data_IF_580686494171
#
_entry.id   IF_580686494171
#
_cell.length_a   1.000
_cell.length_b   1.000
_cell.length_c   1.000
_cell.angle_alpha   90.00
_cell.angle_beta   90.00
_cell.angle_gamma   90.00
#
_symmetry.space_group_name_H-M   'P 1'
#
loop_
_entity.id
_entity.type
_entity.pdbx_description
1 polymer ?
#
# COMPACT_ATOMS: atom_id res chain seq x y z
N UNK A 1 0.38 16.80 12.76
CA UNK A 1 -1.38 15.90 11.80
C UNK A 1 -1.29 14.42 12.48
N UNK A 2 -2.47 13.89 12.19
CA UNK A 2 -2.66 12.54 12.37
C UNK A 2 -3.28 11.89 11.68
N UNK A 3 -2.39 10.40 11.42
CA UNK A 3 -2.83 9.18 10.39
C UNK A 3 -3.75 8.18 11.24
N UNK A 4 -4.82 8.49 10.83
CA UNK A 4 -5.65 7.09 10.81
C UNK A 4 -5.59 6.00 10.00
N UNK A 5 -4.93 4.88 10.79
CA UNK A 5 -4.69 3.40 10.28
C UNK A 5 -5.19 2.49 11.15
N UNK A 6 -4.98 1.44 10.27
CA UNK A 6 -4.51 -0.12 11.10
C UNK A 6 -3.44 -0.94 10.66
N UNK A 7 -2.81 -1.63 11.90
CA UNK A 7 -1.78 -2.75 11.38
C UNK A 7 -1.92 -3.46 10.00
N UNK A 8 -3.20 -4.46 9.83
CA UNK A 8 -3.06 -4.69 8.81
C UNK A 8 -3.05 -4.44 7.75
N UNK A 9 -3.51 -3.08 7.36
CA UNK A 9 -3.96 -1.95 6.26
C UNK A 9 -2.85 -1.43 5.93
N UNK A 10 -2.58 -2.00 4.19
CA UNK A 10 -1.25 -2.15 2.93
C UNK A 10 -1.55 -0.54 2.46
N UNK A 11 -2.83 0.26 2.60
CA UNK A 11 -2.63 1.20 2.39
C UNK A 11 -2.67 2.36 3.39
N UNK A 12 -2.53 1.74 4.51
CA UNK A 12 -1.77 2.60 5.84
C UNK A 12 -0.37 2.62 6.00
N UNK A 13 0.02 1.28 5.60
CA UNK A 13 1.51 0.99 5.54
C UNK A 13 2.46 1.99 4.15
N UNK A 14 1.44 2.41 3.69
CA UNK A 14 2.21 2.90 2.44
C UNK A 14 2.32 4.49 2.66
N UNK A 15 1.45 4.95 3.52
CA UNK A 15 1.92 6.16 3.95
C UNK A 15 2.72 6.31 5.19
N UNK A 16 2.50 5.69 5.91
CA UNK A 16 3.66 4.80 7.52
C UNK A 16 5.19 5.38 6.77
N UNK A 17 5.46 4.48 5.30
CA UNK A 17 6.57 4.86 4.86
C UNK A 17 6.92 5.77 4.36
N UNK A 18 6.04 5.83 3.63
CA UNK A 18 6.40 7.56 3.00
C UNK A 18 6.52 8.62 4.40
N UNK A 19 5.82 8.88 5.06
CA UNK A 19 5.93 9.58 6.66
C UNK A 19 7.54 9.12 6.97
N UNK A 20 8.17 8.41 7.05
CA UNK A 20 9.34 7.87 7.63
C UNK A 20 10.53 8.47 6.46
N UNK A 21 9.78 8.59 5.27
CA UNK A 21 10.81 8.37 3.91
C UNK A 21 11.31 9.75 3.82
N UNK A 22 9.91 10.56 4.49
CA UNK A 22 10.00 11.84 3.55
C UNK A 22 10.55 13.36 5.26
N UNK A 23 10.41 12.25 6.38
CA UNK A 23 10.99 12.79 7.46
C UNK A 23 9.96 13.49 8.64
N UNK A 24 9.17 13.01 8.12
CA UNK A 24 7.36 13.23 8.90
C UNK A 24 7.37 12.61 9.80
N UNK A 25 7.87 12.54 11.06
CA UNK A 25 8.47 11.98 12.54
C UNK A 25 7.22 12.09 13.48
N UNK A 26 6.66 13.53 13.52
CA UNK A 26 5.71 13.93 14.45
C UNK A 26 4.16 13.48 13.95
N UNK A 27 3.86 12.96 13.18
CA UNK A 27 2.91 12.73 12.98
C UNK A 27 2.47 11.37 13.95
N UNK A 28 1.03 11.37 14.32
CA UNK A 28 0.81 10.70 14.93
C UNK A 28 -0.22 9.48 14.37
N UNK A 29 0.32 8.43 15.04
CA UNK A 29 -0.33 7.27 14.14
C UNK A 29 -1.75 6.41 15.05
N UNK A 30 -2.90 6.92 14.82
CA UNK A 30 -3.90 6.56 15.30
C UNK A 30 -4.59 4.93 14.54
N UNK A 31 -4.84 4.19 15.50
CA UNK A 31 -5.26 3.27 15.64
C UNK A 31 -6.60 3.15 15.23
N UNK A 32 -7.42 2.53 13.99
CA UNK A 32 -8.65 3.06 13.67
C UNK A 32 -9.39 1.87 13.35
N UNK A 33 -10.60 1.53 13.97
CA UNK A 33 -11.30 0.45 13.54
C UNK A 33 -12.50 1.07 12.54
N UNK A 34 -12.43 0.62 11.35
CA UNK A 34 -13.50 0.56 10.36
C UNK A 34 -14.78 -0.02 10.46
N UNK A 35 -14.98 -0.99 11.47
CA UNK A 35 -16.40 -1.55 11.58
C UNK A 35 -16.87 -0.67 12.82
N UNK A 36 -16.29 0.61 13.46
CA UNK A 36 -16.54 1.78 14.69
C UNK A 36 -17.56 2.67 13.68
N UNK A 37 -19.10 2.10 13.94
CA UNK A 37 -19.79 3.24 13.18
C UNK A 37 -20.14 4.88 13.75
N UNK A 38 -19.64 4.53 14.98
CA UNK A 38 -19.94 5.67 16.20
C UNK A 38 -18.70 6.69 15.92
N UNK A 39 -17.59 6.20 15.55
CA UNK A 39 -15.87 6.24 14.99
C UNK A 39 -15.72 7.76 14.75
N UNK A 40 -14.80 9.08 14.69
CA UNK A 40 -14.74 9.68 13.62
C UNK A 40 -14.41 9.71 12.67
N UNK A 41 -14.57 8.34 11.78
CA UNK A 41 -13.97 7.85 10.89
C UNK A 41 -14.91 8.57 9.44
N UNK A 42 -15.98 7.95 9.57
CA UNK A 42 -17.17 8.51 8.52
C UNK A 42 -17.61 9.95 8.63
N UNK A 43 -16.66 10.49 9.85
CA UNK A 43 -17.25 12.19 9.50
C UNK A 43 -15.96 12.76 8.69
N UNK A 44 -14.96 12.18 8.65
CA UNK A 44 -13.46 12.77 8.07
C UNK A 44 -13.24 11.76 6.98
N UNK A 45 -13.92 10.79 6.92
CA UNK A 45 -14.06 10.12 4.88
C UNK A 45 -15.17 9.54 4.71
N UNK A 46 -16.29 10.03 4.04
CA UNK A 46 -17.31 9.58 4.01
C UNK A 46 -17.50 8.20 3.42
N UNK A 47 -16.58 7.86 2.60
CA UNK A 47 -16.31 5.92 2.41
C UNK A 47 -15.95 5.17 3.38
N UNK A 48 -15.54 6.09 4.64
CA UNK A 48 -15.57 5.09 5.67
C UNK A 48 -13.87 4.48 5.81
N UNK A 49 -13.20 4.54 5.03
CA UNK A 49 -12.36 3.69 4.26
C UNK A 49 -10.78 4.14 5.77
N UNK A 50 -9.66 3.39 6.09
CA UNK A 50 -8.24 3.80 6.04
C UNK A 50 -7.11 3.63 4.52
N UNK A 51 -6.59 4.35 4.66
CA UNK A 51 -5.62 5.50 5.75
C UNK A 51 -6.85 6.82 5.41
N UNK A 52 -6.98 7.70 6.25
CA UNK A 52 -6.85 9.25 6.24
C UNK A 52 -6.00 9.79 7.04
N UNK A 53 -5.38 10.86 6.24
CA UNK A 53 -4.64 12.25 6.88
C UNK A 53 -5.07 12.94 7.10
N UNK A 54 -5.06 13.79 8.45
CA UNK A 54 -5.75 14.60 9.10
C UNK A 54 -4.36 15.88 9.42
N UNK A 55 -4.46 17.12 8.81
CA UNK A 55 -3.58 18.34 8.91
C UNK A 55 -3.39 18.93 10.27
N UNK A 56 -3.15 19.65 10.45
CA UNK A 56 -3.12 20.44 11.50
C UNK A 56 -4.06 21.43 11.83
N UNK A 57 -4.52 21.84 10.44
CA UNK A 57 -5.49 22.98 10.02
C UNK A 57 -6.85 22.05 9.84
N UNK A 58 -7.17 20.43 10.73
CA UNK A 58 -8.32 19.81 10.93
C UNK A 58 -8.01 19.33 9.25
N UNK A 59 -8.35 19.47 7.79
CA UNK A 59 -8.51 19.22 6.87
C UNK A 59 -7.86 17.55 6.89
N UNK A 60 -8.88 16.95 6.27
CA UNK A 60 -8.49 15.11 6.35
C UNK A 60 -8.31 15.07 3.90
N UNK A 61 -7.22 14.41 4.21
CA UNK A 61 -6.68 13.45 3.23
C UNK A 61 -7.13 12.50 2.98
N UNK A 62 -7.77 11.76 2.03
CA UNK A 62 -7.93 10.43 1.54
C UNK A 62 -8.35 10.29 0.06
N UNK A 63 -7.71 8.91 -1.04
CA UNK A 63 -7.39 7.75 -0.09
C UNK A 63 -5.73 7.73 -0.19
N UNK A 64 -4.74 6.85 -0.02
CA UNK A 64 -4.01 6.51 0.33
C UNK A 64 -2.87 7.20 -0.71
N UNK A 65 -3.62 6.95 -1.93
CA UNK A 65 -2.53 7.83 -3.17
C UNK A 65 -2.45 9.79 -3.10
N UNK A 66 -3.85 10.00 -2.91
CA UNK A 66 -3.58 11.96 -2.49
C UNK A 66 -2.90 12.06 -1.29
N UNK A 67 -2.99 11.29 -0.23
CA UNK A 67 -2.17 11.26 0.67
C UNK A 67 -0.59 11.49 0.69
N UNK A 68 0.53 10.54 -0.13
CA UNK A 68 1.07 10.40 -0.76
C UNK A 68 1.64 11.98 -1.75
N UNK A 69 0.87 12.28 -2.51
CA UNK A 69 0.77 13.50 -3.82
C UNK A 69 1.06 14.69 -2.29
N UNK A 70 0.07 14.86 -1.02
CA UNK A 70 -0.11 15.57 -0.49
C UNK A 70 1.64 15.58 0.29
N UNK A 71 1.70 14.70 0.77
CA UNK A 71 3.30 14.44 1.26
C UNK A 71 4.15 14.71 0.45
N UNK A 72 4.48 14.31 -0.18
CA UNK A 72 5.71 14.33 -1.06
C UNK A 72 5.48 16.04 -1.54
N UNK A 73 4.33 16.72 -1.81
CA UNK A 73 4.22 18.33 -1.96
C UNK A 73 4.61 18.98 -0.81
N UNK A 74 4.08 18.54 0.21
CA UNK A 74 5.14 18.82 1.63
C UNK A 74 6.43 18.87 2.25
N UNK A 75 7.22 17.95 1.45
CA UNK A 75 8.52 17.91 1.46
C UNK A 75 9.17 18.48 0.58
N UNK A 76 8.30 19.36 -0.38
CA UNK A 76 9.30 20.00 -1.72
C UNK A 76 9.01 19.78 -2.84
N UNK A 77 8.24 18.38 -3.26
CA UNK A 77 7.92 17.64 -4.27
C UNK A 77 8.71 17.06 -4.86
N UNK A 78 8.42 16.24 -5.74
CA UNK A 78 9.48 15.49 -6.44
C UNK A 78 10.45 14.39 -5.74
N UNK A 79 10.46 14.52 -4.41
CA UNK A 79 11.09 13.47 -3.73
C UNK A 79 10.88 12.16 -4.13
N UNK A 80 9.49 11.30 -4.06
CA UNK A 80 8.57 10.08 -3.83
C UNK A 80 7.53 9.92 -5.37
N UNK A 81 7.62 10.81 -5.75
CA UNK A 81 6.93 11.42 -7.07
C UNK A 81 7.38 11.94 -7.99
N UNK A 82 8.27 11.75 -8.67
CA UNK A 82 8.98 12.02 -9.93
C UNK A 82 8.45 13.43 -10.84
N UNK A 83 8.86 14.57 -10.95
CA UNK A 83 8.23 15.45 -11.93
C UNK A 83 8.39 15.78 -13.00
N UNK A 84 9.52 14.80 -13.74
CA UNK A 84 9.56 14.54 -15.01
C UNK A 84 8.57 13.76 -15.49
N UNK A 85 7.82 14.31 -16.40
CA UNK A 85 6.66 13.39 -16.91
C UNK A 85 6.56 12.03 -16.97
N UNK A 86 7.50 11.32 -17.82
CA UNK A 86 7.40 10.03 -18.08
C UNK A 86 7.95 9.47 -17.23
N UNK A 87 8.73 10.06 -16.07
CA UNK A 87 8.76 9.19 -14.71
C UNK A 87 7.93 9.09 -14.02
N UNK A 88 7.28 9.84 -13.63
CA UNK A 88 6.08 10.19 -13.10
C UNK A 88 4.53 9.04 -13.39
N UNK A 89 4.77 9.38 -15.17
CA UNK A 89 3.82 8.39 -14.92
C UNK A 89 3.80 6.98 -15.01
N UNK A 90 5.43 6.85 -15.37
CA UNK A 90 6.00 5.14 -15.25
C UNK A 90 5.95 4.64 -13.51
N UNK A 91 5.81 5.98 -12.52
CA UNK A 91 5.79 5.70 -11.18
C UNK A 91 4.57 5.40 -11.05
N UNK A 92 3.29 6.49 -11.22
CA UNK A 92 2.12 6.48 -10.82
C UNK A 92 1.31 5.16 -11.45
N UNK A 93 2.33 4.65 -13.00
CA UNK A 93 1.55 3.04 -13.27
C UNK A 93 1.68 1.94 -12.57
N UNK A 94 3.25 1.95 -12.15
CA UNK A 94 3.44 1.07 -11.11
C UNK A 94 2.69 0.76 -10.06
N UNK A 95 2.21 2.18 -9.34
CA UNK A 95 1.20 2.55 -8.08
C UNK A 95 0.04 1.49 -8.53
N UNK A 96 -0.35 1.90 -10.02
CA UNK A 96 -1.59 1.65 -9.78
C UNK A 96 -1.51 -0.03 -9.95
N UNK A 97 -0.83 -1.08 -10.63
CA UNK A 97 -0.39 -2.44 -10.46
C UNK A 97 -0.39 -2.88 -8.80
N UNK A 98 0.25 -1.94 -8.48
CA UNK A 98 0.32 -2.78 -6.60
C UNK A 98 -0.53 -2.36 -6.16
N UNK A 99 -1.92 -1.17 -6.44
CA UNK A 99 -3.07 -1.14 -5.38
C UNK A 99 -3.97 -1.64 -5.92
N UNK A 100 -3.87 -2.26 -7.71
CA UNK A 100 -4.57 -3.33 -8.72
C UNK A 100 -4.34 -5.02 -7.68
N UNK A 101 -3.25 -4.86 -7.26
CA UNK A 101 -2.96 -6.28 -6.43
C UNK A 101 -4.05 -5.88 -5.16
N UNK A 102 -3.94 -5.06 -4.62
CA UNK A 102 -4.37 -4.57 -2.82
C UNK A 102 -5.75 -4.38 -3.05
N UNK A 103 -6.24 -4.27 -3.73
CA UNK A 103 -7.74 -4.20 -4.19
C UNK A 103 -8.28 -5.52 -4.05
N UNK A 104 -7.76 -6.11 -4.99
CA UNK A 104 -8.10 -7.65 -5.63
C UNK A 104 -8.26 -8.66 -4.23
N UNK A 105 -6.72 -8.31 -3.56
CA UNK A 105 -6.71 -9.37 -2.29
C UNK A 105 -7.83 -9.10 -0.98
N UNK A 106 -7.91 -7.45 -1.25
CA UNK A 106 -8.71 -7.34 0.10
C UNK A 106 -9.95 -7.30 -0.43
N UNK A 107 -10.85 -7.48 -1.72
CA UNK A 107 -11.91 -8.40 -2.12
C UNK A 107 -12.02 -9.73 -1.75
N UNK A 108 -10.90 -10.37 -1.83
CA UNK A 108 -10.89 -11.51 -1.43
C UNK A 108 -11.07 -12.07 0.14
N UNK A 109 -10.05 -11.03 0.95
CA UNK A 109 -10.51 -11.11 2.55
C UNK A 109 -11.81 -10.55 2.80
N UNK A 110 -12.14 -9.51 2.45
CA UNK A 110 -13.51 -8.87 2.66
C UNK A 110 -14.61 -10.38 2.08
N UNK A 111 -14.51 -11.17 1.43
CA UNK A 111 -15.64 -12.33 1.06
C UNK A 111 -15.63 -13.15 1.95
N UNK A 112 -14.66 -13.67 2.77
CA UNK A 112 -14.38 -14.86 4.20
C UNK A 112 -14.81 -13.91 5.16
N UNK A 113 -14.87 -12.42 5.25
CA UNK A 113 -15.29 -11.67 6.40
C UNK A 113 -17.10 -11.55 6.46
N UNK A 114 -17.33 -11.27 5.44
CA UNK A 114 -18.52 -10.46 5.47
C UNK A 114 -19.64 -11.74 5.03
N UNK A 115 -19.07 -13.20 4.93
CA UNK A 115 -20.02 -13.94 3.71
C UNK A 115 -19.88 -15.01 4.53
N UNK A 116 -20.68 -16.11 5.09
CA UNK A 116 -20.90 -16.99 5.88
C UNK A 116 -20.16 -18.31 3.97
N UNK A 117 -19.41 -19.13 4.50
CA UNK A 117 -18.38 -19.97 3.22
C UNK A 117 -19.35 -20.74 2.34
N UNK A 118 -20.37 -21.28 2.66
CA UNK A 118 -21.45 -21.60 1.54
C UNK A 118 -22.30 -20.80 0.61
N UNK A 119 -21.78 -19.77 0.97
CA UNK A 119 -22.27 -18.32 0.40
C UNK A 119 -21.12 -17.27 -0.61
N UNK A 120 -19.84 -18.24 -0.11
CA UNK A 120 -18.69 -17.67 -1.14
C UNK A 120 -18.82 -17.75 -2.47
N UNK A 121 -18.89 -16.55 -3.60
CA UNK A 121 -18.93 -16.93 -5.11
C UNK A 121 -17.55 -17.45 -5.78
N UNK A 122 -17.27 -18.59 -6.73
CA UNK A 122 -15.92 -19.08 -6.41
C UNK A 122 -15.80 -18.58 -8.00
N UNK A 123 -16.47 -17.99 -8.91
CA UNK A 123 -16.60 -17.20 -10.14
C UNK A 123 -15.65 -15.70 -9.43
N UNK A 124 -16.20 -15.33 -8.31
CA UNK A 124 -15.55 -14.01 -8.19
C UNK A 124 -14.56 -14.34 -7.37
N UNK A 125 -13.96 -14.89 -6.39
CA UNK A 125 -13.01 -14.99 -5.80
C UNK A 125 -11.62 -15.90 -7.19
N UNK A 126 -12.39 -16.36 -7.92
CA UNK A 126 -11.19 -16.37 -9.13
C UNK A 126 -10.94 -15.73 -9.83
N UNK A 127 -11.81 -14.20 -10.56
CA UNK A 127 -12.03 -13.52 -10.97
C UNK A 127 -10.51 -12.63 -9.99
N UNK A 128 -11.00 -12.25 -8.88
CA UNK A 128 -9.86 -11.40 -8.06
C UNK A 128 -8.34 -12.04 -7.92
N UNK A 129 -8.05 -13.45 -7.91
CA UNK A 129 -7.24 -14.58 -8.11
C UNK A 129 -6.29 -14.16 -9.46
N UNK A 130 -6.79 -13.90 -10.14
CA UNK A 130 -6.60 -13.63 -11.73
C UNK A 130 -6.13 -12.94 -12.09
N UNK A 131 -6.83 -11.25 -11.28
CA UNK A 131 -5.82 -10.34 -11.57
C UNK A 131 -4.66 -9.78 -10.45
N UNK A 132 -4.69 -10.91 -9.52
CA UNK A 132 -3.28 -10.88 -8.71
C UNK A 132 -2.39 -11.61 -10.02
N UNK A 133 -2.80 -12.92 -10.20
CA UNK A 133 -1.83 -13.58 -11.07
C UNK A 133 -1.05 -12.97 -12.30
N UNK A 134 -2.03 -12.20 -12.78
CA UNK A 134 -1.26 -11.70 -13.95
C UNK A 134 -0.46 -10.34 -13.62
N UNK A 135 -0.76 -9.88 -12.89
CA UNK A 135 -0.05 -8.50 -12.61
C UNK A 135 1.14 -9.55 -11.97
N UNK A 136 1.44 -10.22 -11.37
CA UNK A 136 2.71 -10.88 -10.48
C UNK A 136 3.42 -11.71 -11.81
N UNK A 137 2.99 -12.14 -12.47
CA UNK A 137 3.85 -12.23 -13.85
C UNK A 137 4.26 -11.19 -14.54
N UNK A 138 3.47 -10.48 -14.88
CA UNK A 138 3.87 -8.96 -15.30
C UNK A 138 5.17 -8.55 -15.20
N UNK A 139 5.31 -8.19 -13.71
CA UNK A 139 6.17 -7.86 -12.91
C UNK A 139 7.59 -8.77 -12.80
N UNK A 140 7.32 -10.13 -12.15
CA UNK A 140 7.87 -11.53 -12.98
C UNK A 140 9.26 -11.58 -13.76
N UNK A 141 8.67 -11.41 -14.96
CA UNK A 141 9.19 -11.05 -16.31
C UNK A 141 9.82 -9.96 -16.14
N UNK A 142 9.80 -8.75 -15.59
CA UNK A 142 10.66 -7.78 -15.83
C UNK A 142 10.36 -6.87 -14.80
N UNK A 143 11.02 -7.49 -13.26
CA UNK A 143 10.65 -6.69 -11.78
C UNK A 143 11.53 -5.33 -12.18
N UNK A 144 10.78 -4.64 -11.50
CA UNK A 144 11.07 -3.02 -11.94
C UNK A 144 12.41 -2.24 -11.04
N UNK A 145 13.44 -1.91 -11.83
CA UNK A 145 14.74 -1.03 -10.83
C UNK A 145 14.46 -0.59 -9.69
N UNK A 146 15.30 -1.19 -8.69
CA UNK A 146 15.40 -0.24 -7.15
C UNK A 146 15.93 1.01 -7.80
N UNK A 147 16.00 2.18 -6.55
CA UNK A 147 16.39 3.01 -6.67
C UNK A 147 17.84 3.05 -6.26
N UNK A 148 18.61 3.76 -6.51
CA UNK A 148 20.31 3.47 -6.38
C UNK A 148 20.58 3.75 -4.78
N UNK A 149 21.57 3.31 -4.64
CA UNK A 149 21.92 4.16 -2.77
C UNK A 149 21.93 5.33 -2.56
N UNK A 150 20.86 5.60 -1.67
CA UNK A 150 21.03 7.18 -1.27
C UNK A 150 19.52 8.13 -1.94
N UNK A 151 19.13 7.00 -3.04
CA UNK A 151 17.93 7.84 -3.30
C UNK A 151 16.65 6.96 -2.75
N UNK A 152 15.42 8.14 -2.89
CA UNK A 152 14.37 7.60 -2.49
C UNK A 152 13.29 6.24 -3.32
N UNK A 153 12.74 5.56 -2.82
CA UNK A 153 11.53 4.80 -3.82
C UNK A 153 10.67 5.61 -4.00
N UNK A 154 10.15 5.62 -5.17
CA UNK A 154 8.81 6.33 -5.78
C UNK A 154 7.83 5.83 -5.45
N UNK A 155 6.82 6.33 -4.85
CA UNK A 155 5.55 5.92 -4.54
C UNK A 155 4.95 4.43 -5.42
N UNK A 156 5.56 3.94 -6.83
CA UNK A 156 5.06 3.15 -7.05
C UNK A 156 5.96 1.59 -6.70
N UNK A 157 6.81 1.63 -6.06
CA UNK A 157 7.85 0.69 -5.43
C UNK A 157 7.20 0.88 -4.40
N UNK A 158 6.79 1.75 -3.04
CA UNK A 158 6.67 1.35 -1.68
C UNK A 158 5.46 1.17 -2.50
N UNK A 159 3.98 1.15 -3.25
CA UNK A 159 3.07 0.01 -3.42
C UNK A 159 2.92 -1.36 -3.64
N UNK A 160 4.25 -1.61 -4.56
CA UNK A 160 4.63 -2.98 -4.99
C UNK A 160 4.94 -3.77 -3.80
N UNK A 161 5.96 -3.12 -3.12
CA UNK A 161 6.39 -3.67 -1.82
C UNK A 161 5.65 -3.63 -0.89
N UNK A 162 4.81 -2.84 -0.43
CA UNK A 162 3.23 -3.11 0.64
C UNK A 162 2.34 -3.99 -0.44
N UNK A 163 2.28 -4.28 -1.55
CA UNK A 163 1.13 -5.43 -2.22
C UNK A 163 1.56 -6.85 -1.95
N UNK A 164 3.07 -6.98 -2.03
CA UNK A 164 3.63 -8.24 -1.94
C UNK A 164 3.92 -8.70 0.06
N UNK A 165 3.93 -7.93 0.75
CA UNK A 165 3.74 -7.86 2.24
C UNK A 165 2.48 -8.09 2.54
N UNK A 166 1.54 -7.54 1.51
CA UNK A 166 -0.11 -8.03 2.14
C UNK A 166 -0.32 -9.63 1.74
N UNK A 167 0.57 -9.91 0.44
CA UNK A 167 0.20 -11.07 0.28
C UNK A 167 0.67 -12.46 1.20
N UNK A 168 2.23 -12.12 2.00
CA UNK A 168 2.62 -12.59 2.85
C UNK A 168 1.67 -12.41 3.98
N UNK A 169 1.59 -11.56 4.41
CA UNK A 169 0.17 -11.42 5.26
C UNK A 169 -0.97 -11.96 5.28
N UNK A 170 -1.43 -11.99 4.23
CA UNK A 170 -2.91 -12.23 4.40
C UNK A 170 -2.85 -13.95 3.49
N UNK A 171 -2.11 -13.93 2.97
CA UNK A 171 -1.90 -15.33 2.10
C UNK A 171 -1.23 -16.46 2.31
N UNK A 172 -0.31 -16.66 3.30
CA UNK A 172 0.90 -17.28 3.68
C UNK A 172 1.94 -17.22 2.82
N UNK A 173 2.10 -16.07 1.86
CA UNK A 173 3.28 -15.97 1.55
C UNK A 173 3.33 -16.85 -0.11
N UNK A 174 2.22 -17.43 -0.79
CA UNK A 174 1.89 -18.71 -1.31
C UNK A 174 2.69 -18.46 -2.57
N UNK A 175 2.36 -16.97 -2.96
CA UNK A 175 3.19 -16.29 -4.33
C UNK A 175 4.57 -16.30 -4.63
N UNK A 176 5.18 -17.17 -3.21
CA UNK A 176 6.92 -16.59 -3.35
C UNK A 176 7.38 -18.15 -4.08
N UNK A 177 6.77 -19.27 -4.01
CA UNK A 177 7.12 -20.12 -5.05
C UNK A 177 6.90 -19.75 -6.58
N UNK A 178 6.01 -19.53 -6.77
CA UNK A 178 6.23 -19.10 -8.66
C UNK A 178 6.89 -17.83 -9.07
N UNK A 179 6.98 -16.97 -8.19
CA UNK A 179 7.67 -15.85 -8.27
C UNK A 179 8.99 -15.24 -8.00
N UNK A 180 10.09 -15.96 -8.18
CA UNK A 180 11.78 -15.72 -7.22
C UNK A 180 12.07 -14.45 -7.68
N UNK A 181 11.97 -14.00 -8.90
CA UNK A 181 12.75 -12.92 -8.84
C UNK A 181 12.04 -11.70 -8.42
N UNK A 182 10.83 -11.69 -8.04
CA UNK A 182 9.79 -10.78 -7.26
C UNK A 182 10.31 -11.02 -5.82
N UNK A 183 10.80 -12.27 -5.26
CA UNK A 183 11.04 -12.49 -3.82
C UNK A 183 12.46 -11.54 -3.67
N UNK A 184 13.25 -11.77 -4.40
CA UNK A 184 14.90 -11.30 -4.84
C UNK A 184 14.48 -9.74 -4.73
N UNK A 185 13.74 -9.51 -5.45
CA UNK A 185 13.58 -7.81 -5.54
C UNK A 185 12.46 -7.81 -4.37
N UNK A 186 11.91 -8.00 -3.31
CA UNK A 186 11.16 -7.30 -2.29
C UNK A 186 12.19 -7.38 -0.99
N UNK A 187 13.39 -8.70 -0.89
CA UNK A 187 14.58 -8.78 -0.24
C UNK A 187 15.14 -7.28 -0.25
N UNK A 188 15.57 -7.46 -1.41
CA UNK A 188 16.68 -6.42 -2.07
C UNK A 188 15.72 -4.75 -1.25
N UNK A 189 14.38 -4.76 -1.94
CA UNK A 189 14.20 -3.62 -1.13
C UNK A 189 13.71 -3.61 0.08
N UNK A 190 13.40 -3.88 0.79
CA UNK A 190 13.69 -4.59 2.42
C UNK A 190 14.80 -3.79 3.20
N UNK A 191 16.17 -4.09 2.03
CA UNK A 191 17.48 -4.08 2.94
C UNK A 191 18.03 -2.34 2.34
N UNK A 192 17.10 -2.12 1.39
CA UNK A 192 17.38 -0.63 1.26
C UNK A 192 16.28 0.43 1.78
N UNK A 193 15.34 -0.01 2.00
CA UNK A 193 14.25 1.11 2.58
C UNK A 193 13.97 0.44 4.22
N UNK A 194 14.63 0.17 4.98
CA UNK A 194 14.13 0.27 6.53
C UNK A 194 12.79 0.46 7.09
N UNK A 195 12.22 1.37 6.78
CA UNK A 195 10.68 1.87 6.82
C UNK A 195 9.84 0.63 6.55
N UNK A 196 10.12 -0.20 5.22
CA UNK A 196 9.53 -1.05 5.52
C UNK A 196 9.50 -2.13 6.62
N UNK A 197 10.60 -2.59 6.91
CA UNK A 197 10.37 -3.81 8.09
C UNK A 197 10.25 -2.68 9.09
N UNK A 198 10.53 -1.64 9.49
CA UNK A 198 9.58 -0.83 10.74
C UNK A 198 8.12 -0.89 10.85
N UNK A 199 8.06 -1.16 9.60
CA UNK A 199 6.05 -0.90 9.32
C UNK A 199 5.38 -2.58 9.27
N UNK A 200 6.14 -3.27 9.12
CA UNK A 200 6.40 -4.92 9.29
C UNK A 200 5.13 -5.46 10.36
N UNK A 201 3.90 -6.03 10.30
CA UNK A 201 3.25 -6.79 11.49
C UNK A 201 4.35 -7.88 11.48
N UNK A 202 4.57 -8.57 12.90
CA UNK A 202 5.16 -9.53 13.39
C UNK A 202 4.13 -10.22 14.07
N UNK A 203 4.02 -11.16 12.80
CA UNK A 203 3.14 -12.05 13.35
C UNK A 203 3.16 -13.02 14.33
#
# INVERSE_FOLDING_TARGET
MILRSAPPSPFGRKVQIALSLLGFDDVVIEATDTMDAGGPLRQQNPLGKIPVLITDDGTPYYDSRVILEYLDERAGGGKIIPRAAAQRFSALRLQALGDGILDASILTVYENRWRAPDKHEAKWLDHQAGKVARVLAFLEAAPPALPAAGELPHVGLIALACALGYRDLRFAGTWRKDYPRLVAWLEAFAARVPAFGATTIKA
#
